data_IF_531511015771
#
_entry.id   IF_531511015771
#
_cell.length_a   1.000
_cell.length_b   1.000
_cell.length_c   1.000
_cell.angle_alpha   90.00
_cell.angle_beta   90.00
_cell.angle_gamma   90.00
#
_symmetry.space_group_name_H-M   'P 1'
#
loop_
_entity.id
_entity.type
_entity.pdbx_description
1 polymer ?
#
# COMPACT_ATOMS: atom_id res chain seq x y z
N UNK A 1 -17.53 -38.97 -40.91
CA UNK A 1 -17.75 -37.08 -40.24
C UNK A 1 -18.16 -36.99 -39.33
N UNK A 2 -18.78 -37.73 -38.33
CA UNK A 2 -19.39 -37.44 -37.07
C UNK A 2 -18.20 -37.02 -35.80
N UNK A 3 -17.51 -38.27 -35.97
CA UNK A 3 -16.29 -38.24 -34.68
C UNK A 3 -15.60 -37.02 -34.85
N UNK A 4 -15.31 -36.59 -36.15
CA UNK A 4 -14.51 -35.02 -36.46
C UNK A 4 -14.79 -33.97 -35.42
N UNK A 5 -16.09 -34.27 -34.70
CA UNK A 5 -16.65 -33.17 -34.38
C UNK A 5 -16.63 -33.18 -32.97
N UNK A 6 -16.03 -34.37 -32.23
CA UNK A 6 -15.85 -34.89 -30.88
C UNK A 6 -15.02 -34.21 -30.31
N UNK A 7 -13.48 -34.22 -31.11
CA UNK A 7 -12.86 -33.45 -30.92
C UNK A 7 -12.17 -32.17 -30.96
N UNK A 8 -13.04 -31.35 -31.77
CA UNK A 8 -13.35 -30.00 -31.62
C UNK A 8 -13.61 -29.22 -30.20
N UNK A 9 -14.48 -29.94 -29.40
CA UNK A 9 -14.90 -29.08 -28.01
C UNK A 9 -14.07 -29.13 -27.09
N UNK A 10 -13.20 -30.15 -26.80
CA UNK A 10 -11.86 -29.96 -25.39
C UNK A 10 -11.11 -29.05 -26.25
N UNK A 11 -10.15 -28.42 -27.16
CA UNK A 11 -9.79 -27.66 -28.02
C UNK A 11 -10.39 -26.25 -27.49
N UNK A 12 -11.49 -25.97 -27.63
CA UNK A 12 -11.97 -24.54 -27.41
C UNK A 12 -11.85 -24.20 -25.81
N UNK A 13 -11.93 -25.13 -24.76
CA UNK A 13 -11.80 -24.95 -23.45
C UNK A 13 -10.59 -24.84 -22.96
N UNK A 14 -9.40 -25.58 -23.63
CA UNK A 14 -7.83 -24.70 -23.31
C UNK A 14 -8.01 -23.74 -23.76
N UNK A 15 -8.30 -22.63 -24.77
CA UNK A 15 -8.23 -21.53 -24.92
C UNK A 15 -8.56 -20.37 -23.64
N UNK A 16 -9.59 -20.94 -22.53
CA UNK A 16 -10.23 -19.73 -21.66
C UNK A 16 -9.37 -19.28 -21.13
N UNK A 17 -8.22 -19.96 -20.41
CA UNK A 17 -7.00 -19.87 -19.35
C UNK A 17 -6.10 -18.96 -20.21
N UNK A 18 -6.29 -17.80 -21.17
CA UNK A 18 -5.26 -16.88 -21.35
C UNK A 18 -5.02 -16.35 -20.00
N UNK A 19 -3.60 -15.72 -19.78
CA UNK A 19 -3.76 -15.02 -18.32
C UNK A 19 -4.09 -13.77 -19.31
N UNK A 20 -5.05 -13.04 -18.40
CA UNK A 20 -5.36 -11.67 -18.77
C UNK A 20 -3.75 -10.86 -17.59
N UNK A 21 -2.78 -10.02 -18.76
CA UNK A 21 -2.39 -8.95 -18.54
C UNK A 21 -2.92 -8.39 -16.95
N UNK A 22 -2.93 -8.43 -15.66
CA UNK A 22 -3.11 -7.75 -14.73
C UNK A 22 -2.00 -6.94 -14.39
N UNK A 23 -2.36 -5.84 -14.96
CA UNK A 23 -1.86 -4.43 -14.59
C UNK A 23 -1.13 -4.35 -13.33
N UNK A 24 -0.36 -4.60 -13.12
CA UNK A 24 0.98 -4.71 -12.22
C UNK A 24 0.54 -3.67 -11.09
N UNK A 25 0.17 -4.19 -9.68
CA UNK A 25 -0.21 -2.80 -8.82
C UNK A 25 1.20 -2.13 -8.44
N UNK A 26 0.34 -0.74 -9.03
CA UNK A 26 1.30 0.02 -8.60
C UNK A 26 2.05 0.05 -7.67
N UNK A 27 3.45 0.15 -7.48
CA UNK A 27 4.48 0.01 -6.60
C UNK A 27 4.24 0.62 -4.98
N UNK A 28 2.99 1.17 -5.05
CA UNK A 28 2.77 2.42 -3.66
C UNK A 28 1.78 1.62 -3.07
N UNK A 29 1.32 0.77 -3.62
CA UNK A 29 0.08 -0.16 -2.34
C UNK A 29 0.65 -1.29 -1.82
N UNK A 30 0.32 -1.37 -0.62
CA UNK A 30 0.69 -1.94 0.71
C UNK A 30 0.73 -1.62 2.06
N UNK A 31 1.36 -1.62 3.08
CA UNK A 31 2.19 -0.83 4.03
C UNK A 31 3.17 -0.66 4.38
N UNK A 32 3.21 0.32 5.01
CA UNK A 32 4.35 1.17 5.07
C UNK A 32 4.87 1.80 6.31
N UNK A 33 6.25 1.37 6.93
CA UNK A 33 6.89 2.02 8.44
C UNK A 33 7.13 3.51 7.47
N UNK A 34 6.57 4.27 8.91
CA UNK A 34 7.74 5.78 8.98
C UNK A 34 9.25 5.10 10.29
N UNK A 35 10.26 5.16 9.21
CA UNK A 35 11.91 4.93 10.08
C UNK A 35 12.19 6.51 10.54
N UNK A 36 12.62 7.49 9.71
CA UNK A 36 13.01 8.85 10.02
C UNK A 36 12.15 10.20 9.37
N UNK A 37 12.11 10.72 10.22
CA UNK A 37 11.93 12.54 9.80
C UNK A 37 12.74 13.69 9.50
N UNK A 38 13.13 14.21 8.56
CA UNK A 38 14.05 15.26 8.38
C UNK A 38 12.93 16.47 8.36
N UNK A 39 13.67 17.29 8.74
CA UNK A 39 12.85 18.65 8.30
C UNK A 39 14.44 19.93 8.35
N UNK A 40 14.36 20.53 7.55
CA UNK A 40 15.49 21.16 7.06
C UNK A 40 15.03 22.76 6.92
N UNK A 41 15.55 23.67 7.69
CA UNK A 41 14.70 24.96 7.63
C UNK A 41 16.33 25.50 7.30
N UNK A 42 16.18 26.14 6.11
CA UNK A 42 17.58 27.15 5.32
C UNK A 42 18.53 26.33 5.87
N UNK A 43 19.80 26.77 6.59
CA UNK A 43 20.68 25.80 6.63
C UNK A 43 20.71 25.20 7.85
N UNK A 44 19.78 24.29 8.58
CA UNK A 44 19.24 23.75 9.90
C UNK A 44 18.62 22.28 9.35
N UNK A 45 19.29 21.77 9.67
CA UNK A 45 18.53 20.24 9.27
C UNK A 45 17.99 18.96 10.84
N UNK A 46 17.24 18.86 10.99
CA UNK A 46 17.12 18.17 12.56
C UNK A 46 16.42 16.96 11.63
N UNK A 47 16.90 15.78 12.01
CA UNK A 47 16.67 14.62 11.73
C UNK A 47 15.42 13.34 12.56
N UNK A 48 14.63 13.50 13.21
CA UNK A 48 13.48 12.53 14.02
C UNK A 48 13.85 10.99 14.19
N UNK A 49 14.05 9.82 14.67
CA UNK A 49 13.82 8.52 14.71
C UNK A 49 12.41 8.48 15.08
N UNK A 50 11.53 8.07 14.40
CA UNK A 50 9.98 7.57 14.68
C UNK A 50 10.10 5.92 15.06
N UNK A 51 11.16 5.07 15.23
CA UNK A 51 11.12 3.61 15.56
C UNK A 51 11.69 3.68 16.89
N UNK A 52 11.83 4.81 17.85
CA UNK A 52 12.13 4.99 19.02
C UNK A 52 10.91 5.36 19.86
N UNK A 53 10.26 4.15 20.62
CA UNK A 53 9.24 4.48 21.81
C UNK A 53 7.62 4.53 21.02
N UNK A 54 7.44 4.70 19.73
CA UNK A 54 6.43 4.63 18.75
C UNK A 54 6.83 4.09 17.55
N UNK A 55 5.39 3.70 17.10
CA UNK A 55 5.15 3.63 15.81
C UNK A 55 4.11 4.04 15.00
N UNK A 56 4.42 4.20 13.43
CA UNK A 56 3.72 4.88 12.97
C UNK A 56 3.49 4.15 11.34
N UNK A 57 2.29 3.32 11.06
CA UNK A 57 2.10 2.70 10.07
C UNK A 57 1.38 3.65 8.64
N UNK A 58 1.50 3.34 7.66
CA UNK A 58 0.55 4.04 6.28
C UNK A 58 0.34 2.80 5.68
N UNK A 59 -0.88 2.46 5.44
CA UNK A 59 -1.75 1.67 4.82
C UNK A 59 -2.19 2.57 3.20
N UNK A 60 -1.73 1.50 1.87
CA UNK A 60 -2.50 2.28 0.96
C UNK A 60 -3.00 1.51 0.23
N UNK A 61 -4.25 1.56 -0.15
CA UNK A 61 -4.96 0.69 -1.38
C UNK A 61 -5.13 1.48 -2.41
N UNK A 62 -6.07 0.79 -3.56
CA UNK A 62 -6.39 1.27 -4.72
C UNK A 62 -7.17 2.68 -4.53
N UNK A 63 -7.82 3.00 -3.14
CA UNK A 63 -9.37 3.71 -3.72
C UNK A 63 -8.52 4.74 -2.15
N UNK A 64 -7.98 4.04 -1.13
CA UNK A 64 -8.07 4.84 -0.03
C UNK A 64 -6.70 4.39 0.91
N UNK A 65 -6.24 5.40 1.82
CA UNK A 65 -5.69 5.30 3.15
C UNK A 65 -5.80 5.37 4.16
N UNK A 66 -4.81 5.24 4.65
CA UNK A 66 -5.62 5.21 6.57
C UNK A 66 -3.69 5.32 6.70
N UNK A 67 -3.30 6.13 7.97
CA UNK A 67 -2.55 5.85 8.99
C UNK A 67 -2.66 6.08 10.17
N UNK A 68 -1.80 5.30 11.54
CA UNK A 68 -1.74 5.46 12.64
C UNK A 68 -0.76 5.79 13.21
N UNK A 69 -0.27 6.74 13.92
CA UNK A 69 0.69 6.88 14.69
C UNK A 69 0.48 6.61 16.19
N UNK A 70 0.96 5.45 17.07
CA UNK A 70 0.89 5.31 18.75
C UNK A 70 2.05 5.43 19.20
N UNK A 71 2.36 5.38 20.81
CA UNK A 71 3.49 5.08 21.41
C UNK A 71 2.80 3.65 21.75
N UNK A 72 4.33 2.47 21.99
CA UNK A 72 4.43 1.56 22.18
C UNK A 72 4.44 1.08 23.47
N UNK A 73 4.24 1.91 24.85
CA UNK A 73 3.52 1.99 25.98
C UNK A 73 2.72 2.03 26.13
N UNK A 74 1.49 1.83 25.17
CA UNK A 74 -0.50 2.05 25.36
C UNK A 74 -0.19 2.98 26.07
N UNK A 75 0.06 4.32 26.58
CA UNK A 75 -0.61 5.60 26.63
C UNK A 75 -0.33 5.65 28.11
N UNK A 76 0.45 4.55 28.96
CA UNK A 76 0.33 4.45 30.53
C UNK A 76 1.18 5.44 31.08
N UNK A 77 2.03 7.01 29.98
CA UNK A 77 3.07 7.33 30.67
C UNK A 77 2.78 9.19 29.78
N UNK A 78 3.44 9.74 30.08
CA UNK A 78 3.41 11.50 29.64
C UNK A 78 3.85 11.36 28.20
N UNK A 79 4.34 10.13 27.44
CA UNK A 79 4.95 10.29 26.23
C UNK A 79 3.55 10.07 25.40
N UNK A 80 2.72 9.34 25.81
CA UNK A 80 1.66 9.09 25.33
C UNK A 80 1.68 9.64 24.09
N UNK A 81 1.45 8.98 23.06
CA UNK A 81 0.75 9.52 21.50
C UNK A 81 -0.06 8.80 21.01
N UNK A 82 -1.22 9.53 20.45
CA UNK A 82 -2.04 8.56 19.33
C UNK A 82 -2.69 9.89 17.97
N UNK A 83 -2.32 9.19 17.12
CA UNK A 83 -2.51 10.34 16.09
C UNK A 83 -3.19 9.19 14.76
N UNK A 84 -4.56 9.73 13.96
CA UNK A 84 -5.10 8.12 13.16
C UNK A 84 -5.77 9.21 12.20
N UNK A 85 -5.60 8.68 10.86
CA UNK A 85 -6.23 9.48 9.49
C UNK A 85 -6.59 8.64 8.51
N UNK A 86 -7.37 9.34 7.57
CA UNK A 86 -7.41 8.35 6.42
C UNK A 86 -8.47 9.03 5.39
N UNK A 87 -8.47 8.80 4.33
CA UNK A 87 -8.93 9.46 3.04
C UNK A 87 -8.70 8.47 1.54
N UNK A 88 -9.29 9.58 0.72
CA UNK A 88 -9.47 8.56 -0.51
C UNK A 88 -8.23 9.01 -0.68
N UNK A 89 -7.68 7.53 -2.40
CA UNK A 89 -6.73 8.06 -3.13
C UNK A 89 -6.76 8.16 -4.49
N UNK A 90 -6.03 8.96 -4.78
CA UNK A 90 -5.80 9.24 -6.71
C UNK A 90 -4.67 8.48 -7.39
N UNK A 91 -4.19 7.24 -7.64
CA UNK A 91 -3.30 6.50 -8.51
C UNK A 91 -3.17 7.03 -9.60
N UNK A 92 -1.95 7.54 -10.17
CA UNK A 92 -2.06 8.04 -11.85
C UNK A 92 -0.62 7.58 -12.48
N UNK A 93 -0.07 6.23 -12.50
CA UNK A 93 0.94 6.13 -12.84
C UNK A 93 1.85 6.21 -11.40
N UNK A 94 2.88 7.18 -11.57
CA UNK A 94 3.72 7.67 -10.47
C UNK A 94 2.83 8.44 -9.62
N UNK A 95 2.11 9.25 -10.09
CA UNK A 95 1.40 10.52 -9.41
C UNK A 95 0.09 10.04 -8.27
N UNK A 96 0.80 9.86 -7.06
CA UNK A 96 -0.09 10.12 -5.75
C UNK A 96 -0.72 10.93 -4.72
N UNK A 97 -2.01 11.03 -4.54
CA UNK A 97 -2.97 11.98 -3.66
C UNK A 97 -3.37 11.69 -3.25
N UNK A 98 -3.74 12.35 -1.88
CA UNK A 98 -4.70 12.52 -0.72
C UNK A 98 -5.32 12.77 -0.70
#
# INVERSE_FOLDING_TARGET
MKNTLLLILPALIAISCAPKDRPEPAPLLGTWKLLTGTTINGRDTSTVDYTQGQEMIKIITPTHFAFMRHDLNGGKDSTAVYVAGGGRVGIKGNIYTE
#
